data_IF_361242993614
#
_entry.id   IF_361242993614
#
_cell.length_a   1.000
_cell.length_b   1.000
_cell.length_c   1.000
_cell.angle_alpha   90.00
_cell.angle_beta   90.00
_cell.angle_gamma   90.00
#
_symmetry.space_group_name_H-M   'P 1'
#
loop_
_entity.id
_entity.type
_entity.pdbx_description
1 polymer ?
#
# COMPACT_ATOMS: atom_id res chain seq x y z
N UNK A 1 75.19 20.54 -7.60
CA UNK A 1 74.42 20.24 -8.29
C UNK A 1 72.99 21.00 -8.48
N UNK A 2 72.83 21.94 -8.80
CA UNK A 2 71.53 22.66 -8.88
C UNK A 2 70.65 22.80 -10.27
N UNK A 3 69.56 22.31 -10.34
CA UNK A 3 68.45 22.60 -11.13
C UNK A 3 66.81 23.04 -10.57
N UNK A 4 66.93 23.96 -10.54
CA UNK A 4 66.30 24.89 -11.51
C UNK A 4 64.80 24.27 -11.83
N UNK A 5 63.74 24.47 -11.26
CA UNK A 5 62.39 25.39 -11.61
C UNK A 5 61.94 25.19 -13.11
N UNK A 6 60.51 24.47 -13.16
CA UNK A 6 59.71 25.19 -13.68
C UNK A 6 58.16 24.87 -13.04
N UNK A 7 57.72 26.04 -12.85
CA UNK A 7 56.44 26.93 -12.11
C UNK A 7 55.51 26.72 -13.89
N UNK A 8 54.74 26.00 -13.98
CA UNK A 8 53.57 26.30 -14.90
C UNK A 8 52.23 27.25 -14.18
N UNK A 9 52.35 28.84 -14.68
CA UNK A 9 51.39 29.74 -14.74
C UNK A 9 50.23 29.28 -15.78
N UNK A 10 49.24 28.49 -14.96
CA UNK A 10 47.97 28.25 -16.11
C UNK A 10 47.20 29.65 -16.18
N UNK A 11 47.13 30.93 -16.72
CA UNK A 11 45.97 31.45 -16.94
C UNK A 11 44.61 31.57 -17.23
N UNK A 12 44.03 31.62 -16.13
CA UNK A 12 42.67 31.16 -16.17
C UNK A 12 41.81 32.63 -16.78
N UNK A 13 41.59 32.92 -17.75
CA UNK A 13 40.96 33.95 -17.88
C UNK A 13 38.87 34.14 -17.52
N UNK A 14 39.14 34.97 -16.98
CA UNK A 14 37.61 35.27 -16.53
C UNK A 14 37.19 35.87 -18.07
N UNK A 15 35.87 35.16 -18.16
CA UNK A 15 35.02 36.37 -18.89
C UNK A 15 33.95 36.16 -18.46
N UNK A 16 33.77 37.88 -18.16
CA UNK A 16 32.60 38.51 -17.81
C UNK A 16 31.18 38.27 -18.36
N UNK A 17 30.61 37.46 -18.08
CA UNK A 17 29.24 37.18 -19.47
C UNK A 17 28.04 38.53 -18.38
N UNK A 18 27.71 39.07 -19.00
CA UNK A 18 26.62 39.92 -18.71
C UNK A 18 24.89 39.73 -18.72
N UNK A 19 25.01 38.84 -17.57
CA UNK A 19 22.80 38.11 -16.96
C UNK A 19 22.39 39.22 -17.60
N UNK A 20 21.42 39.42 -18.89
CA UNK A 20 20.30 40.03 -18.85
C UNK A 20 19.73 39.14 -18.38
N UNK A 21 18.47 39.67 -17.57
CA UNK A 21 17.12 39.45 -16.48
C UNK A 21 16.31 39.59 -17.16
N UNK A 22 16.05 37.72 -18.03
CA UNK A 22 14.92 37.82 -19.22
C UNK A 22 13.92 37.19 -17.72
N UNK A 23 12.78 38.14 -17.55
CA UNK A 23 11.67 37.58 -17.18
C UNK A 23 11.31 36.37 -17.76
N UNK A 24 11.79 35.23 -17.90
CA UNK A 24 10.87 34.06 -18.14
C UNK A 24 9.63 33.31 -17.75
N UNK A 25 8.76 34.27 -18.06
CA UNK A 25 7.42 33.35 -17.89
C UNK A 25 6.93 31.99 -18.38
N UNK A 26 8.31 31.18 -17.61
CA UNK A 26 8.68 29.58 -17.85
C UNK A 26 7.21 29.06 -17.44
N UNK A 27 6.20 29.04 -17.93
CA UNK A 27 5.12 28.11 -17.44
C UNK A 27 5.74 27.15 -18.79
N UNK A 28 7.19 26.42 -18.32
CA UNK A 28 7.24 24.78 -19.16
C UNK A 28 6.46 24.24 -17.81
N UNK A 29 5.85 22.95 -18.69
CA UNK A 29 5.25 22.04 -18.48
C UNK A 29 5.93 21.31 -17.74
N UNK A 30 6.88 21.08 -16.81
CA UNK A 30 7.46 20.37 -15.99
C UNK A 30 7.11 18.88 -15.08
N UNK A 31 7.18 17.94 -16.01
CA UNK A 31 5.91 16.79 -15.76
C UNK A 31 5.79 16.86 -14.12
N UNK A 32 4.12 16.24 -14.02
CA UNK A 32 3.67 16.27 -12.45
C UNK A 32 4.65 15.55 -11.66
N UNK A 33 5.10 15.99 -10.77
CA UNK A 33 6.02 15.32 -9.34
C UNK A 33 5.12 14.67 -8.54
N UNK A 34 5.70 13.32 -8.41
CA UNK A 34 5.72 12.32 -7.54
C UNK A 34 5.49 12.24 -5.93
N UNK A 35 4.43 11.51 -4.97
CA UNK A 35 4.64 11.66 -3.85
C UNK A 35 5.77 11.75 -3.15
N UNK A 36 5.81 13.08 -2.30
CA UNK A 36 6.95 13.21 -1.27
C UNK A 36 7.79 14.26 -1.78
N UNK A 37 7.48 14.18 -3.16
CA UNK A 37 8.05 15.90 -4.01
C UNK A 37 8.17 17.23 -3.44
N UNK A 38 8.94 18.05 -3.88
CA UNK A 38 8.47 19.56 -3.62
C UNK A 38 7.82 19.57 -4.61
N UNK A 39 6.90 20.95 -4.12
CA UNK A 39 5.61 21.22 -4.99
C UNK A 39 5.74 22.77 -4.26
N UNK A 40 5.12 23.82 -5.44
CA UNK A 40 4.61 24.90 -4.97
C UNK A 40 3.36 25.67 -5.22
N UNK A 41 2.48 24.16 -6.38
CA UNK A 41 0.89 23.94 -6.56
C UNK A 41 0.79 23.01 -6.34
N UNK A 42 -0.30 22.72 -6.64
CA UNK A 42 -1.37 21.51 -6.56
C UNK A 42 -1.37 20.57 -8.12
N UNK A 43 -0.80 21.63 -8.74
CA UNK A 43 -1.08 20.81 -10.86
C UNK A 43 0.70 20.46 -10.91
N UNK A 44 1.57 20.67 -10.15
CA UNK A 44 2.79 20.22 -10.06
C UNK A 44 2.88 18.94 -9.25
N UNK A 45 1.74 18.30 -8.83
CA UNK A 45 2.00 17.18 -8.21
C UNK A 45 1.12 15.91 -8.95
N UNK A 46 1.28 15.05 -9.61
CA UNK A 46 0.47 14.07 -10.21
C UNK A 46 -0.24 13.59 -9.11
N UNK A 47 -0.49 13.40 -8.11
CA UNK A 47 -1.59 13.23 -7.17
C UNK A 47 -2.93 14.93 -7.48
N UNK A 48 -2.27 15.63 -7.64
CA UNK A 48 -2.91 17.03 -7.81
C UNK A 48 -3.39 17.90 -6.45
N UNK A 49 -2.21 17.11 -5.57
CA UNK A 49 -2.50 17.61 -3.84
C UNK A 49 -0.41 18.14 -3.44
N UNK A 50 -0.77 19.18 -3.29
CA UNK A 50 0.41 19.58 -2.71
C UNK A 50 0.37 20.51 -1.40
N UNK A 51 0.84 19.72 0.06
CA UNK A 51 0.82 20.46 1.24
C UNK A 51 1.99 20.26 1.81
N UNK A 52 1.51 21.54 2.38
CA UNK A 52 3.10 22.25 2.98
C UNK A 52 4.58 22.27 2.43
N UNK A 53 4.28 22.41 1.01
CA UNK A 53 5.15 22.14 0.08
C UNK A 53 5.64 21.08 -0.67
N UNK A 54 4.82 20.04 -0.57
CA UNK A 54 5.32 18.80 -0.82
C UNK A 54 3.75 18.13 -1.40
N UNK A 55 4.01 16.95 -2.45
CA UNK A 55 2.97 16.48 -2.98
C UNK A 55 2.76 15.20 -1.73
N UNK A 56 0.98 15.04 -2.01
CA UNK A 56 0.69 14.43 -0.83
C UNK A 56 -0.23 13.17 -1.37
N UNK A 57 -0.70 12.46 -1.41
CA UNK A 57 -1.55 11.31 -1.53
C UNK A 57 -3.18 11.96 -1.50
N UNK A 58 -4.25 12.13 -2.17
CA UNK A 58 -5.47 12.43 -1.90
C UNK A 58 -6.25 11.64 -1.33
N UNK A 59 -7.07 12.17 -0.04
CA UNK A 59 -7.76 11.23 0.47
C UNK A 59 -9.45 10.77 0.35
N UNK A 60 -10.35 9.62 0.76
CA UNK A 60 -10.92 9.76 0.59
C UNK A 60 -12.48 10.01 1.33
N UNK A 61 -13.35 9.36 0.91
CA UNK A 61 -14.55 10.38 1.56
C UNK A 61 -14.48 9.93 3.11
N UNK A 62 -14.94 11.07 4.15
CA UNK A 62 -14.91 11.00 5.13
C UNK A 62 -13.75 11.21 6.12
N UNK A 63 -12.56 11.66 5.62
CA UNK A 63 -10.94 12.02 5.78
C UNK A 63 -11.06 13.42 6.25
N UNK A 64 -10.49 14.03 7.20
CA UNK A 64 -10.91 15.85 7.24
C UNK A 64 -9.76 16.56 6.07
N UNK A 65 -10.31 17.10 5.62
CA UNK A 65 -9.52 17.90 4.64
C UNK A 65 -9.66 19.66 4.86
N UNK A 66 -8.69 20.58 4.16
CA UNK A 66 -8.81 21.91 3.96
C UNK A 66 -8.96 22.27 3.07
N UNK A 67 -9.04 21.64 1.86
CA UNK A 67 -9.00 22.33 0.69
C UNK A 67 -9.16 20.98 -0.31
N UNK A 68 -10.06 21.02 -1.50
CA UNK A 68 -10.68 20.47 -2.28
C UNK A 68 -9.85 19.43 -2.95
N UNK A 69 -8.68 20.45 -3.18
CA UNK A 69 -7.43 19.16 -3.45
C UNK A 69 -7.28 17.78 -3.28
N UNK A 70 -7.12 18.06 -1.69
CA UNK A 70 -7.08 17.11 -0.41
C UNK A 70 -7.67 15.64 -0.51
N UNK A 71 -8.86 15.92 -1.50
CA UNK A 71 -10.00 14.45 -1.37
C UNK A 71 -9.76 14.27 -2.92
N UNK A 72 -10.44 12.51 -3.22
CA UNK A 72 -10.08 12.41 -4.43
C UNK A 72 -11.46 12.90 -5.17
N UNK A 73 -12.38 12.66 -4.40
CA UNK A 73 -13.79 13.49 -5.08
C UNK A 73 -13.50 14.95 -5.70
N UNK A 74 -12.49 16.18 -5.28
CA UNK A 74 -12.38 17.18 -5.98
C UNK A 74 -13.31 17.86 -4.57
N UNK A 75 -13.75 17.35 -3.64
CA UNK A 75 -14.56 18.22 -2.91
C UNK A 75 -14.38 18.43 -1.14
N UNK A 76 -14.70 18.71 -0.70
CA UNK A 76 -13.69 19.35 0.59
C UNK A 76 -14.90 19.97 1.53
N UNK A 77 -16.27 19.52 2.42
CA UNK A 77 -16.79 19.77 2.59
C UNK A 77 -17.61 19.40 4.12
N UNK A 78 -17.68 20.19 4.70
CA UNK A 78 -17.52 20.72 6.44
C UNK A 78 -16.40 19.94 7.23
N UNK A 79 -14.95 20.49 6.32
CA UNK A 79 -13.84 19.79 6.73
C UNK A 79 -13.83 18.56 6.23
N UNK A 80 -14.31 17.71 5.92
CA UNK A 80 -14.41 16.33 5.49
C UNK A 80 -14.71 16.34 3.73
N UNK A 81 -13.84 15.21 3.35
CA UNK A 81 -13.94 14.73 1.95
C UNK A 81 -15.49 14.31 1.68
N UNK A 82 -16.04 14.96 0.79
CA UNK A 82 -17.30 14.46 0.37
C UNK A 82 -17.08 13.14 -0.83
N UNK A 83 -18.42 11.99 -0.74
CA UNK A 83 -18.46 11.14 -1.39
C UNK A 83 -18.90 11.64 -2.72
N UNK A 84 -18.13 10.82 -3.93
CA UNK A 84 -17.81 11.37 -5.54
C UNK A 84 -19.72 11.23 -5.48
N UNK A 85 -19.88 12.19 -6.25
CA UNK A 85 -21.07 11.92 -6.75
C UNK A 85 -21.11 10.84 -7.95
N UNK A 86 -21.82 9.70 -7.57
CA UNK A 86 -21.92 8.91 -9.18
C UNK A 86 -22.85 9.28 -9.97
N UNK A 87 -22.34 9.54 -11.26
CA UNK A 87 -23.04 9.59 -12.16
C UNK A 87 -24.78 8.98 -12.11
N UNK A 88 -25.71 9.57 -11.87
CA UNK A 88 -27.23 9.48 -11.93
C UNK A 88 -27.04 8.52 -13.50
N UNK A 89 -27.71 7.78 -13.80
CA UNK A 89 -28.01 6.97 -15.24
C UNK A 89 -29.28 7.88 -16.04
N UNK A 90 -28.63 8.07 -16.84
CA UNK A 90 -30.02 8.90 -17.50
C UNK A 90 -31.10 8.86 -17.64
N UNK A 91 -31.90 9.81 -17.26
CA UNK A 91 -33.30 9.53 -17.26
C UNK A 91 -34.18 8.57 -18.32
N UNK A 92 -34.45 7.44 -18.18
CA UNK A 92 -35.20 7.00 -19.52
C UNK A 92 -36.87 6.85 -18.80
N UNK A 93 -37.46 7.43 -20.00
CA UNK A 93 -39.10 7.33 -19.56
C UNK A 93 -39.77 6.25 -18.87
N UNK A 94 -40.15 6.24 -18.04
CA UNK A 94 -40.88 5.03 -17.50
C UNK A 94 -42.59 4.73 -18.02
N UNK A 95 -42.81 4.10 -18.41
CA UNK A 95 -43.96 3.71 -18.16
C UNK A 95 -45.03 3.87 -16.95
N UNK A 96 -46.27 4.03 -16.93
CA UNK A 96 -47.04 3.72 -15.61
C UNK A 96 -47.10 2.53 -15.02
N UNK A 97 -47.71 3.27 -13.33
CA UNK A 97 -46.84 2.13 -12.50
C UNK A 97 -48.20 1.24 -12.32
N UNK A 98 -47.69 -0.58 -12.51
CA UNK A 98 -48.65 -1.30 -12.24
C UNK A 98 -48.32 -1.69 -11.12
N UNK A 99 -49.28 -1.03 -9.89
CA UNK A 99 -49.01 -1.61 -8.62
C UNK A 99 -49.48 -2.81 -8.51
N UNK A 100 -48.15 -3.75 -8.04
CA UNK A 100 -48.13 -5.21 -7.33
C UNK A 100 -46.35 -5.25 -6.56
N UNK A 101 -46.71 -4.67 -5.28
CA UNK A 101 -45.74 -4.50 -4.14
C UNK A 101 -46.02 -5.64 -3.68
N UNK A 102 -44.44 -6.62 -4.59
CA UNK A 102 -43.66 -7.40 -3.37
C UNK A 102 -42.49 -6.43 -2.34
N UNK A 103 -42.62 -6.63 -1.36
CA UNK A 103 -41.89 -6.11 -0.25
C UNK A 103 -40.09 -6.92 -0.79
N UNK A 104 -39.42 -5.96 -1.66
CA UNK A 104 -37.92 -6.13 -2.09
C UNK A 104 -37.08 -6.34 -0.96
N UNK A 105 -37.67 -7.74 -0.14
CA UNK A 105 -36.56 -8.31 0.58
C UNK A 105 -34.95 -7.68 0.84
N UNK A 106 -34.77 -6.90 1.29
CA UNK A 106 -32.94 -6.24 1.43
C UNK A 106 -32.56 -7.81 0.74
N UNK A 107 -31.20 -7.31 0.14
CA UNK A 107 -30.12 -8.37 -0.41
C UNK A 107 -29.72 -8.60 0.84
N UNK A 108 -29.76 -10.11 1.48
CA UNK A 108 -29.29 -10.48 2.51
C UNK A 108 -27.22 -10.49 2.26
N UNK A 109 -27.22 -9.71 3.32
CA UNK A 109 -25.60 -9.49 3.32
C UNK A 109 -25.23 -10.42 3.85
N UNK A 110 -24.28 -11.15 2.62
CA UNK A 110 -23.23 -12.07 2.50
C UNK A 110 -22.24 -11.99 3.43
N UNK A 111 -21.94 -13.04 4.85
CA UNK A 111 -20.71 -12.72 5.68
C UNK A 111 -19.61 -12.74 4.63
N UNK A 112 -18.81 -12.34 4.87
CA UNK A 112 -16.94 -12.24 4.69
C UNK A 112 -16.50 -13.65 4.49
N UNK A 113 -15.52 -14.18 3.56
CA UNK A 113 -15.28 -15.50 3.88
C UNK A 113 -13.79 -15.70 4.63
N UNK A 114 -14.18 -16.49 5.40
CA UNK A 114 -13.24 -16.59 6.33
C UNK A 114 -12.04 -18.09 6.37
N UNK A 115 -12.03 -18.18 4.55
CA UNK A 115 -11.07 -18.93 3.97
C UNK A 115 -11.05 -18.59 2.53
N UNK A 116 -9.84 -18.44 1.72
CA UNK A 116 -9.76 -18.24 0.34
C UNK A 116 -8.05 -18.28 -0.21
N UNK A 117 -7.78 -18.36 -1.12
CA UNK A 117 -6.54 -17.70 -1.75
C UNK A 117 -5.54 -16.80 -0.96
N UNK A 118 -4.94 -16.45 -0.50
CA UNK A 118 -4.28 -15.38 -0.02
C UNK A 118 -3.61 -14.05 -1.06
N UNK A 119 -3.72 -12.90 -1.01
CA UNK A 119 -3.26 -12.16 -1.71
C UNK A 119 -3.13 -10.55 -0.55
N UNK A 120 -2.72 -9.62 -1.49
CA UNK A 120 -2.92 -8.41 -1.18
C UNK A 120 -3.08 -6.93 -1.63
N UNK A 121 -3.99 -6.44 -1.27
CA UNK A 121 -4.08 -5.15 -2.49
C UNK A 121 -2.94 -4.21 -2.49
N UNK A 122 -2.50 -4.52 -3.76
CA UNK A 122 -1.16 -3.67 -4.47
C UNK A 122 -1.92 -1.82 -4.54
N UNK A 123 -0.81 -1.06 -3.71
CA UNK A 123 -1.16 0.25 -3.89
C UNK A 123 -1.62 0.47 -5.48
N UNK A 124 -2.71 1.99 -5.50
CA UNK A 124 -3.78 2.27 -6.80
C UNK A 124 -3.08 1.68 -8.06
N UNK A 125 -3.92 0.79 -8.75
CA UNK A 125 -3.67 0.64 -10.01
C UNK A 125 -2.79 -0.70 -10.68
N UNK A 126 -2.54 -1.31 -9.67
CA UNK A 126 -1.07 -2.66 -9.79
C UNK A 126 -2.73 -3.66 -9.24
N UNK A 127 -2.37 -4.95 -10.00
CA UNK A 127 -2.83 -5.81 -9.81
C UNK A 127 -2.50 -6.70 -8.47
N UNK A 128 -3.43 -7.46 -7.44
CA UNK A 128 -2.69 -7.70 -6.36
C UNK A 128 -2.39 -9.21 -6.98
N UNK A 129 -1.15 -9.34 -5.55
CA UNK A 129 -0.24 -10.79 -6.46
C UNK A 129 -0.76 -11.62 -5.04
N UNK A 130 -0.61 -12.80 -5.49
CA UNK A 130 -0.81 -14.36 -4.42
C UNK A 130 0.38 -13.82 -3.54
N UNK A 131 0.39 -14.36 -2.45
CA UNK A 131 0.76 -14.52 -1.40
C UNK A 131 0.83 -16.06 -0.55
N UNK A 132 1.75 -16.93 -0.61
CA UNK A 132 1.72 -17.95 0.01
C UNK A 132 3.37 -18.70 0.29
N UNK A 133 3.28 -19.58 1.93
CA UNK A 133 4.27 -19.81 2.15
C UNK A 133 5.13 -20.85 1.37
N UNK A 134 6.61 -20.04 1.11
CA UNK A 134 7.76 -21.00 0.20
C UNK A 134 8.05 -22.52 0.82
N UNK A 135 7.29 -23.60 0.71
CA UNK A 135 6.70 -24.92 1.09
C UNK A 135 8.41 -25.74 1.28
N UNK A 136 9.76 -25.16 1.04
CA UNK A 136 11.05 -25.52 0.61
C UNK A 136 11.82 -25.88 2.29
N UNK A 137 11.01 -25.35 3.30
CA UNK A 137 11.39 -26.09 4.80
C UNK A 137 10.30 -26.52 5.37
N UNK A 138 10.20 -27.26 6.39
CA UNK A 138 9.36 -28.35 6.72
C UNK A 138 9.07 -27.48 8.12
N UNK A 139 9.49 -27.10 8.77
CA UNK A 139 9.73 -26.45 10.15
C UNK A 139 8.93 -24.52 9.71
N UNK A 140 9.86 -23.69 9.29
CA UNK A 140 9.30 -22.72 8.87
C UNK A 140 9.54 -22.58 7.36
N UNK A 141 8.51 -21.76 6.93
CA UNK A 141 8.57 -20.84 5.83
C UNK A 141 8.08 -19.53 5.63
N UNK A 142 9.23 -19.02 4.59
CA UNK A 142 8.70 -17.48 4.69
C UNK A 142 7.69 -17.09 3.27
N UNK A 143 6.51 -16.46 3.92
CA UNK A 143 5.73 -16.16 3.05
C UNK A 143 6.58 -14.86 2.07
N UNK A 144 5.80 -15.52 1.09
CA UNK A 144 6.59 -15.07 -0.86
C UNK A 144 5.39 -14.76 -1.34
N UNK A 145 5.58 -13.76 -2.59
CA UNK A 145 5.26 -13.58 -3.89
C UNK A 145 4.98 -15.22 -4.60
N UNK A 146 3.92 -15.58 -4.63
CA UNK A 146 3.58 -17.36 -5.19
C UNK A 146 3.29 -16.93 -6.99
N UNK A 147 3.11 -17.32 -8.13
CA UNK A 147 2.39 -17.81 -8.96
C UNK A 147 1.11 -18.48 -8.87
N UNK A 148 1.01 -19.51 -8.07
CA UNK A 148 -0.36 -20.18 -7.46
C UNK A 148 -0.68 -19.68 -6.45
N UNK A 149 -1.87 -19.28 -6.39
CA UNK A 149 -2.42 -19.11 -5.08
C UNK A 149 -2.75 -20.39 -4.05
N UNK A 150 -2.42 -20.28 -2.82
CA UNK A 150 -2.42 -21.28 -1.83
C UNK A 150 -3.99 -20.90 -1.08
N UNK A 151 -4.48 -21.83 -0.09
CA UNK A 151 -5.26 -21.37 0.40
C UNK A 151 -5.27 -21.39 1.80
N UNK A 152 -5.86 -20.37 2.65
CA UNK A 152 -5.43 -19.53 4.11
C UNK A 152 -6.87 -19.69 4.91
N UNK A 153 -6.65 -20.05 6.12
CA UNK A 153 -7.88 -19.31 6.62
C UNK A 153 -7.96 -18.80 7.56
N UNK A 154 -9.09 -18.28 8.30
CA UNK A 154 -9.21 -17.51 9.65
C UNK A 154 -10.01 -18.73 10.71
N UNK A 155 -8.59 -18.76 11.86
CA UNK A 155 -8.78 -19.87 12.77
C UNK A 155 -9.92 -19.02 14.04
N UNK A 156 -10.25 -19.93 14.89
CA UNK A 156 -10.98 -19.37 15.92
C UNK A 156 -10.72 -17.92 16.75
N UNK A 157 -9.30 -17.79 16.56
CA UNK A 157 -8.46 -16.97 17.21
C UNK A 157 -8.10 -15.85 16.15
N UNK A 158 -8.82 -15.76 15.00
CA UNK A 158 -8.32 -14.45 13.95
C UNK A 158 -6.95 -15.06 13.70
N UNK A 159 -6.19 -15.98 13.48
CA UNK A 159 -4.88 -15.98 13.18
C UNK A 159 -5.10 -16.94 11.49
N UNK A 160 -4.24 -16.09 10.73
CA UNK A 160 -3.97 -17.11 9.70
C UNK A 160 -3.63 -17.97 9.29
N UNK A 161 -4.51 -18.86 8.88
CA UNK A 161 -3.46 -20.65 8.81
C UNK A 161 -3.46 -21.10 7.56
N UNK A 162 -2.32 -21.22 7.11
CA UNK A 162 -2.38 -22.42 5.97
C UNK A 162 -3.27 -23.37 5.73
N UNK A 163 -3.37 -23.93 4.45
CA UNK A 163 -3.43 -25.01 4.20
C UNK A 163 -2.56 -26.40 5.08
N UNK A 164 -1.51 -25.93 5.31
CA UNK A 164 -0.59 -26.89 6.04
C UNK A 164 -0.33 -26.85 7.50
N UNK A 165 -1.63 -26.04 8.46
CA UNK A 165 -1.90 -25.87 9.22
C UNK A 165 -0.56 -25.15 10.16
N UNK A 166 -0.24 -24.09 9.27
CA UNK A 166 1.14 -22.83 9.41
C UNK A 166 -0.02 -21.90 9.91
N UNK A 167 0.54 -20.98 11.06
CA UNK A 167 0.54 -20.22 11.70
C UNK A 167 1.15 -18.68 11.22
N UNK A 168 1.07 -17.62 10.58
CA UNK A 168 1.89 -16.66 10.55
C UNK A 168 1.72 -15.61 11.41
N UNK A 169 3.50 -15.27 11.38
CA UNK A 169 4.13 -14.88 12.84
C UNK A 169 5.15 -13.87 12.12
N UNK A 170 5.43 -12.93 12.89
CA UNK A 170 6.95 -11.89 13.04
C UNK A 170 7.66 -11.93 14.19
N UNK A 171 8.85 -11.25 13.95
CA UNK A 171 9.34 -10.80 15.29
C UNK A 171 9.78 -9.20 15.03
N UNK A 172 8.91 -8.65 13.92
CA UNK A 172 8.48 -7.51 13.78
C UNK A 172 10.07 -6.76 13.00
N UNK A 173 10.24 -8.01 12.14
CA UNK A 173 11.48 -7.36 10.71
C UNK A 173 11.38 -8.55 10.07
N UNK A 174 11.25 -9.99 10.24
CA UNK A 174 11.00 -10.68 9.43
C UNK A 174 9.21 -11.48 9.17
N UNK A 175 9.11 -12.13 8.57
CA UNK A 175 7.66 -13.16 8.55
C UNK A 175 7.88 -14.42 8.02
N UNK A 176 7.31 -15.33 8.86
CA UNK A 176 7.45 -16.57 8.67
C UNK A 176 5.49 -17.39 8.75
N UNK A 177 5.41 -18.54 8.17
CA UNK A 177 4.48 -19.45 8.24
C UNK A 177 4.96 -20.46 9.21
N UNK A 178 4.90 -21.13 10.22
CA UNK A 178 5.55 -21.91 11.05
C UNK A 178 4.10 -23.34 11.70
N UNK A 179 4.38 -24.35 12.05
CA UNK A 179 3.70 -25.45 12.14
C UNK A 179 2.82 -25.46 13.49
N UNK A 180 3.77 -25.04 14.21
CA UNK A 180 3.57 -24.99 15.86
C UNK A 180 3.97 -23.88 16.50
N UNK A 181 3.45 -23.33 18.02
CA UNK A 181 4.22 -22.44 18.84
C UNK A 181 5.54 -23.30 19.43
N UNK A 182 5.14 -24.47 19.66
CA UNK A 182 6.32 -25.34 20.03
C UNK A 182 7.73 -25.52 19.34
N UNK A 183 7.29 -25.93 18.14
CA UNK A 183 8.33 -25.27 16.70
C UNK A 183 8.98 -23.82 16.97
N UNK A 184 8.55 -22.85 17.67
CA UNK A 184 9.68 -21.89 17.92
C UNK A 184 10.71 -21.84 19.18
N UNK A 185 11.63 -21.42 18.83
CA UNK A 185 12.59 -21.12 19.46
C UNK A 185 12.32 -20.22 20.82
N UNK A 186 12.24 -20.69 21.80
CA UNK A 186 11.46 -19.93 23.10
C UNK A 186 12.39 -18.47 23.42
N UNK A 187 13.33 -18.62 22.39
CA UNK A 187 13.33 -16.88 22.47
C UNK A 187 13.09 -15.84 21.71
N UNK A 188 12.46 -16.01 20.66
CA UNK A 188 12.40 -15.49 18.94
C UNK A 188 12.00 -14.41 18.94
N UNK A 189 11.07 -14.01 20.36
CA UNK A 189 9.95 -12.47 19.87
C UNK A 189 9.13 -12.63 19.19
N UNK A 190 8.67 -13.71 18.42
CA UNK A 190 8.04 -14.09 17.69
C UNK A 190 6.22 -14.00 18.44
N UNK A 191 5.10 -12.87 17.35
CA UNK A 191 3.94 -12.87 17.51
C UNK A 191 3.45 -13.26 16.55
N UNK A 192 1.97 -14.17 16.71
CA UNK A 192 1.43 -14.34 15.79
C UNK A 192 0.09 -13.20 15.31
N UNK A 193 0.38 -13.23 13.81
CA UNK A 193 -0.51 -12.13 13.23
C UNK A 193 -2.00 -12.15 13.90
N UNK A 194 -3.11 -11.44 14.30
CA UNK A 194 -4.59 -11.38 14.45
C UNK A 194 -4.96 -10.51 13.61
N UNK A 195 -5.89 -11.29 12.72
CA UNK A 195 -6.81 -10.36 12.13
C UNK A 195 -7.87 -9.99 12.07
N UNK A 196 -8.77 -9.07 11.50
CA UNK A 196 -10.20 -8.99 11.44
C UNK A 196 -10.31 -8.74 10.26
N UNK A 197 -11.91 -8.88 9.77
CA UNK A 197 -12.82 -8.21 8.40
C UNK A 197 -12.72 -6.83 8.43
N UNK A 198 -12.25 -6.28 7.58
CA UNK A 198 -11.88 -4.64 7.65
C UNK A 198 -13.71 -4.11 6.64
N UNK A 199 -14.32 -2.74 6.79
CA UNK A 199 -15.90 -2.58 6.11
C UNK A 199 -15.92 -2.96 5.54
N UNK A 200 -15.09 -3.17 4.50
CA UNK A 200 -14.32 -3.16 2.95
C UNK A 200 -14.90 -4.46 2.08
N UNK A 201 -14.88 -5.60 3.13
CA UNK A 201 -14.93 -7.15 2.78
C UNK A 201 -16.55 -7.41 2.00
N UNK A 202 -16.39 -8.22 1.62
CA UNK A 202 -17.75 -8.29 0.79
C UNK A 202 -17.99 -9.85 0.79
N UNK A 203 -18.88 -10.09 0.22
CA UNK A 203 -19.20 -11.83 0.36
C UNK A 203 -18.50 -12.76 -0.60
N UNK A 204 -17.68 -12.01 -1.34
CA UNK A 204 -16.96 -13.02 -2.27
C UNK A 204 -15.15 -12.38 -1.72
N UNK A 205 -15.17 -11.64 -0.72
CA UNK A 205 -13.54 -11.23 -0.40
C UNK A 205 -13.28 -10.50 0.42
N UNK A 206 -12.67 -10.90 1.58
CA UNK A 206 -12.48 -10.49 2.87
C UNK A 206 -11.36 -9.90 3.11
N UNK A 207 -11.21 -8.74 3.12
CA UNK A 207 -10.21 -7.58 3.48
C UNK A 207 -9.98 -7.19 4.87
N UNK A 208 -9.08 -8.05 5.12
CA UNK A 208 -8.36 -8.35 6.48
C UNK A 208 -7.20 -7.42 7.20
N UNK A 209 -7.44 -6.57 8.12
CA UNK A 209 -6.80 -5.53 8.87
C UNK A 209 -5.77 -6.25 9.76
N UNK A 210 -4.80 -6.75 9.57
CA UNK A 210 -3.80 -7.83 10.56
C UNK A 210 -2.39 -7.25 11.33
N UNK A 211 -2.47 -7.25 12.75
CA UNK A 211 -1.53 -6.68 13.66
C UNK A 211 -1.24 -7.72 14.85
N UNK A 212 0.52 -7.85 14.75
CA UNK A 212 0.81 -8.48 15.82
C UNK A 212 1.80 -7.59 17.05
N UNK A 213 1.90 -8.32 17.86
CA UNK A 213 2.85 -7.35 19.28
C UNK A 213 3.39 -8.08 19.69
N UNK A 214 5.13 -7.49 19.16
CA UNK A 214 6.17 -7.87 19.08
C UNK A 214 6.96 -7.47 20.10
N UNK A 215 8.01 -7.58 19.96
CA UNK A 215 9.30 -6.47 21.27
C UNK A 215 9.42 -5.52 20.86
N UNK A 216 9.31 -5.22 19.35
CA UNK A 216 9.41 -4.05 18.93
C UNK A 216 8.47 -2.81 18.63
N UNK A 217 6.96 -3.52 19.11
CA UNK A 217 5.61 -2.86 19.04
C UNK A 217 4.89 -3.68 18.17
N UNK A 218 3.71 -2.55 17.89
CA UNK A 218 2.57 -3.43 16.94
C UNK A 218 3.09 -3.43 15.55
N UNK A 219 2.80 -4.63 15.09
CA UNK A 219 3.36 -4.86 13.53
C UNK A 219 1.76 -4.72 12.98
N UNK A 220 1.28 -3.92 11.98
CA UNK A 220 -0.09 -3.79 10.88
C UNK A 220 0.86 -3.39 9.50
N UNK A 221 2.06 -3.84 9.14
CA UNK A 221 2.50 -3.12 7.69
C UNK A 221 3.39 -4.35 7.31
N UNK A 222 3.34 -4.59 6.11
CA UNK A 222 4.20 -5.22 5.28
C UNK A 222 4.79 -4.89 3.89
N UNK A 223 6.16 -5.62 3.77
CA UNK A 223 7.03 -4.97 2.05
C UNK A 223 6.96 -6.42 1.98
N UNK A 224 7.09 -5.83 0.20
CA UNK A 224 7.70 -7.07 -0.46
C UNK A 224 9.06 -6.54 -0.87
N UNK A 225 9.99 -7.50 -0.72
CA UNK A 225 11.78 -7.23 -0.35
C UNK A 225 11.67 -7.57 -1.87
N UNK A 226 12.91 -6.88 -2.92
CA UNK A 226 13.20 -7.10 -4.31
C UNK A 226 14.82 -8.24 -3.48
N UNK A 227 14.83 -9.17 -3.06
CA UNK A 227 15.70 -9.66 -2.36
C UNK A 227 15.96 -11.51 -3.30
N UNK A 228 16.57 -11.01 -4.58
CA UNK A 228 16.91 -12.22 -5.27
C UNK A 228 15.69 -12.65 -5.80
N UNK A 229 15.63 -14.29 -6.37
CA UNK A 229 14.67 -15.24 -6.71
C UNK A 229 13.72 -15.15 -6.66
N UNK A 230 13.49 -14.94 -5.14
CA UNK A 230 11.79 -15.04 -4.23
C UNK A 230 11.99 -13.74 -3.97
N UNK A 231 10.39 -12.88 -3.92
CA UNK A 231 9.82 -11.29 -3.40
C UNK A 231 9.30 -12.15 -2.61
N UNK A 232 10.19 -12.01 -1.08
CA UNK A 232 10.05 -12.11 0.04
C UNK A 232 9.04 -11.17 0.68
N UNK A 233 8.30 -11.54 1.65
CA UNK A 233 7.34 -10.68 2.21
C UNK A 233 7.85 -10.17 3.88
N UNK A 234 8.01 -9.26 4.49
CA UNK A 234 8.84 -8.86 5.31
C UNK A 234 7.75 -8.14 6.15
N UNK A 235 7.90 -7.54 7.37
CA UNK A 235 7.35 -6.87 8.29
C UNK A 235 7.85 -5.63 8.41
N UNK A 236 9.32 -5.32 7.95
CA UNK A 236 10.44 -4.15 8.51
C UNK A 236 10.87 -4.18 7.04
N UNK A 237 10.66 -2.82 6.86
CA UNK A 237 11.83 -2.50 4.81
C UNK A 237 13.27 -2.65 5.57
N UNK A 238 13.86 -2.60 6.68
CA UNK A 238 14.87 -2.54 7.15
C UNK A 238 15.73 -4.29 7.11
N UNK A 239 14.89 -4.99 6.75
CA UNK A 239 14.97 -6.63 6.25
C UNK A 239 15.16 -6.56 4.85
N UNK A 240 14.66 -5.63 4.12
CA UNK A 240 14.78 -5.73 2.54
C UNK A 240 15.92 -5.04 2.20
N UNK A 241 16.98 -5.07 1.15
CA UNK A 241 18.16 -5.08 0.42
C UNK A 241 16.76 -3.85 -0.07
N UNK A 242 16.22 -3.88 -1.12
CA UNK A 242 15.07 -2.95 -1.61
C UNK A 242 13.44 -3.12 -1.32
N UNK A 243 12.83 -2.49 -1.59
CA UNK A 243 11.48 -2.40 -0.96
C UNK A 243 10.89 -2.47 -2.39
N UNK A 244 9.82 -3.24 -3.29
CA UNK A 244 9.11 -3.31 -4.26
C UNK A 244 7.72 -2.18 -4.18
N UNK A 245 7.02 -2.93 -2.64
CA UNK A 245 5.96 -2.73 -2.42
C UNK A 245 5.81 -2.53 -1.20
N UNK A 246 4.59 -1.33 -0.24
CA UNK A 246 4.34 -1.68 0.82
C UNK A 246 2.26 -2.19 0.80
N UNK A 247 2.01 -2.69 1.88
CA UNK A 247 0.73 -2.29 2.23
C UNK A 247 0.44 -3.10 3.61
N UNK A 248 -1.12 -3.11 3.95
CA UNK A 248 -1.29 -3.06 5.14
C UNK A 248 -2.49 -4.08 5.19
N UNK A 249 -2.94 -4.61 4.19
CA UNK A 249 -4.53 -5.53 3.97
C UNK A 249 -3.70 -6.53 3.31
N UNK A 250 -4.30 -7.60 4.03
CA UNK A 250 -4.22 -8.91 3.50
C UNK A 250 -6.01 -8.89 2.93
N UNK A 251 -5.69 -10.16 1.98
CA UNK A 251 -7.19 -10.30 1.47
C UNK A 251 -7.71 -11.59 1.50
N UNK A 252 -8.75 -12.45 1.80
CA UNK A 252 -8.94 -13.66 1.11
C UNK A 252 -10.35 -13.90 0.27
N UNK A 253 -9.52 -14.26 -0.83
CA UNK A 253 -11.15 -14.47 -2.16
C UNK A 253 -10.97 -15.93 -2.73
N UNK A 254 -12.25 -16.44 -2.49
CA UNK A 254 -13.23 -17.61 -2.66
C UNK A 254 -13.34 -17.94 -4.31
#
# INVERSE_FOLDING_TARGET
MRSSTLFLFAFMTMASSTIAASRLDGRGHAGKKGIGKLCQADDMCKSGYCHRGQCKPQREAGHICRKDSACLSGKCKNQTCAAKAHPHPSSHPHPAPTESGHPTQPPVKKDPPTSGTLSYVAAKGEHAQLLGDDETDLIASYLAVVSKGQKWSLDSKGQLVSENSRVLYTDGQFIAALATPSDIPYESGLAAYTCVNSPSSTGTQAVLDCTAQTARGDESSFVICNDSALKDVEADEYACGEVLTRFTQLTLSV
#
